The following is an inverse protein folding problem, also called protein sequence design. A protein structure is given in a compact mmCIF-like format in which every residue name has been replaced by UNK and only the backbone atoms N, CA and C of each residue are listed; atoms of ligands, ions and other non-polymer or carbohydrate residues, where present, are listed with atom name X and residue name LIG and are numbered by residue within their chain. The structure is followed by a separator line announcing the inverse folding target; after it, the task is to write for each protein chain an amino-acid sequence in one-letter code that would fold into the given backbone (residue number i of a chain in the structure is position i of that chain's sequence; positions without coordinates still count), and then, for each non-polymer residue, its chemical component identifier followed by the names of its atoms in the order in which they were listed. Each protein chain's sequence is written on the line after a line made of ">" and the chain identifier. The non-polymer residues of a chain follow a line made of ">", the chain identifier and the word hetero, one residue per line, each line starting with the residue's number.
data_IF_932819627535
#
_entry.id   IF_932819627535
#
_cell.length_a   1.000
_cell.length_b   1.000
_cell.length_c   1.000
_cell.angle_alpha   90.00
_cell.angle_beta   90.00
_cell.angle_gamma   90.00
#
_symmetry.space_group_name_H-M   'P 1'
#
loop_
_entity.id
_entity.type
_entity.pdbx_description
1 polymer ?
#
# COMPACT_ATOMS: atom_id res chain seq x y z
N UNK A 1 9.75 11.57 -8.44
CA UNK A 1 9.98 10.27 -8.14
C UNK A 1 9.52 9.55 -9.03
N UNK A 2 9.85 8.31 -9.12
CA UNK A 2 9.16 7.51 -10.26
C UNK A 2 8.58 6.32 -9.63
N UNK A 3 7.42 6.05 -10.21
CA UNK A 3 7.04 4.74 -9.50
C UNK A 3 7.81 3.54 -9.74
N UNK A 4 7.83 2.04 -8.53
CA UNK A 4 8.79 0.97 -9.24
C UNK A 4 7.92 0.45 -10.24
N UNK A 5 8.29 -0.01 -10.92
CA UNK A 5 8.25 -0.68 -12.34
C UNK A 5 7.98 -2.06 -12.35
N UNK A 6 7.20 -3.05 -12.84
CA UNK A 6 6.84 -4.61 -12.94
C UNK A 6 8.27 -5.64 -13.51
N UNK A 7 9.31 -4.58 -13.92
CA UNK A 7 10.82 -5.22 -14.34
C UNK A 7 11.68 -4.88 -13.22
N UNK A 8 11.10 -3.48 -12.13
CA UNK A 8 12.41 -4.19 -11.09
C UNK A 8 11.92 -5.23 -10.28
N UNK A 9 13.78 -5.08 -9.86
CA UNK A 9 13.50 -6.78 -8.69
C UNK A 9 12.93 -6.86 -7.73
N UNK A 10 11.96 -7.35 -7.29
CA UNK A 10 11.38 -7.37 -5.91
C UNK A 10 10.41 -8.34 -6.02
N UNK A 11 10.06 -8.87 -4.96
CA UNK A 11 8.30 -10.02 -4.91
C UNK A 11 7.49 -9.40 -4.28
N UNK A 12 7.95 -8.60 -2.93
CA UNK A 12 7.35 -8.41 -1.63
C UNK A 12 7.85 -7.28 -1.51
N UNK A 13 6.59 -5.84 -1.22
CA UNK A 13 6.64 -4.94 -0.20
C UNK A 13 6.57 -5.04 1.24
N UNK A 14 7.51 -4.80 2.44
CA UNK A 14 7.15 -5.09 3.42
C UNK A 14 6.96 -3.30 4.26
N UNK A 15 5.93 -3.21 4.78
CA UNK A 15 5.51 -2.27 5.73
C UNK A 15 5.39 -2.31 7.05
N UNK A 16 6.30 -2.26 7.69
CA UNK A 16 6.56 -1.64 9.17
C UNK A 16 5.90 -0.46 9.90
N UNK A 17 4.72 -0.56 10.33
CA UNK A 17 4.21 0.84 10.96
C UNK A 17 4.15 0.52 12.04
N UNK A 18 5.26 1.43 13.16
CA UNK A 18 5.28 1.44 14.18
C UNK A 18 4.66 2.59 15.26
N UNK A 19 4.02 3.15 16.30
CA UNK A 19 3.42 4.25 17.17
C UNK A 19 3.21 3.78 18.78
N UNK A 20 4.75 4.43 19.49
CA UNK A 20 4.54 4.01 20.84
C UNK A 20 5.10 2.35 21.20
N UNK A 21 3.96 1.74 21.52
CA UNK A 21 4.08 0.20 22.14
C UNK A 21 3.62 -0.83 20.91
N UNK A 22 2.81 0.06 20.28
CA UNK A 22 1.77 -0.57 18.90
C UNK A 22 2.75 -0.88 17.51
N UNK A 23 3.03 -2.07 16.65
CA UNK A 23 2.90 -2.39 15.56
C UNK A 23 2.69 -2.92 15.18
N UNK A 24 2.40 -3.07 13.10
CA UNK A 24 1.68 -3.42 12.29
C UNK A 24 2.67 -3.88 10.79
N UNK A 25 2.84 -4.94 10.65
CA UNK A 25 3.19 -5.52 9.22
C UNK A 25 2.23 -4.65 8.42
N UNK A 26 2.39 -4.65 6.95
CA UNK A 26 1.93 -4.97 6.10
C UNK A 26 2.44 -5.93 4.62
N UNK A 27 2.27 -6.33 4.20
CA UNK A 27 2.74 -6.86 3.66
C UNK A 27 2.52 -6.90 1.50
N UNK A 28 2.92 -7.01 0.91
CA UNK A 28 1.99 -6.70 -0.29
C UNK A 28 2.75 -7.60 -1.18
N UNK A 29 2.48 -8.48 -1.99
CA UNK A 29 3.02 -9.00 -3.32
C UNK A 29 2.97 -8.71 -4.48
N UNK A 30 3.76 -8.21 -5.27
CA UNK A 30 4.15 -7.52 -6.70
C UNK A 30 2.53 -7.80 -7.39
N UNK A 31 2.17 -8.41 -7.53
CA UNK A 31 0.93 -8.88 -8.44
C UNK A 31 -0.31 -8.39 -7.89
N UNK A 32 -0.49 -8.21 -6.20
CA UNK A 32 -1.14 -6.86 -5.62
C UNK A 32 -1.20 -5.85 -6.07
N UNK A 33 0.14 -5.51 -5.71
CA UNK A 33 0.38 -3.58 -6.32
C UNK A 33 0.14 -3.41 -7.84
N UNK A 34 0.15 -4.06 -8.65
CA UNK A 34 0.03 -4.01 -9.93
C UNK A 34 -1.57 -4.26 -10.32
N UNK A 35 -2.24 -5.15 -9.88
CA UNK A 35 -3.67 -4.74 -9.83
C UNK A 35 -4.43 -3.44 -9.05
N UNK A 36 -3.56 -3.16 -8.04
CA UNK A 36 -4.07 -1.66 -7.35
C UNK A 36 -3.67 -1.01 -8.18
N UNK A 37 -2.56 -0.79 -9.51
CA UNK A 37 -2.22 -0.02 -9.76
C UNK A 37 -0.95 1.17 -9.34
N UNK A 38 -0.09 0.42 -8.13
CA UNK A 38 0.64 1.22 -7.32
C UNK A 38 2.07 1.18 -7.74
N UNK A 39 2.34 0.09 -9.01
CA UNK A 39 3.84 -0.05 -9.85
C UNK A 39 3.04 0.19 -11.09
N UNK A 40 4.28 0.71 -11.95
CA UNK A 40 4.03 0.81 -13.23
C UNK A 40 4.07 -0.34 -14.36
N UNK A 41 3.76 -0.25 -15.57
CA UNK A 41 4.33 -1.21 -16.27
C UNK A 41 3.77 -0.37 -17.68
N UNK A 42 4.14 -0.97 -19.00
CA UNK A 42 3.39 -0.39 -20.15
C UNK A 42 2.47 0.40 -20.29
N UNK A 43 1.51 -0.13 -19.39
CA UNK A 43 0.34 0.30 -20.09
C UNK A 43 -0.31 1.31 -18.84
N UNK A 44 0.28 1.81 -17.97
CA UNK A 44 0.37 2.40 -16.65
C UNK A 44 1.20 3.03 -16.02
N UNK A 45 1.56 4.08 -15.45
CA UNK A 45 2.59 4.89 -14.93
C UNK A 45 2.82 4.90 -13.34
N UNK A 46 1.46 3.95 -12.77
CA UNK A 46 1.71 3.54 -11.48
C UNK A 46 1.47 4.77 -10.36
N UNK A 47 1.20 4.59 -9.22
CA UNK A 47 0.92 5.48 -7.92
C UNK A 47 2.78 5.92 -7.42
N UNK A 48 2.45 7.07 -7.00
CA UNK A 48 3.96 7.67 -6.18
C UNK A 48 3.81 7.55 -4.95
N UNK A 49 2.98 7.31 -4.51
CA UNK A 49 2.39 7.35 -3.06
C UNK A 49 1.17 6.17 -2.74
N UNK A 50 1.49 5.39 -1.41
CA UNK A 50 0.55 4.42 -0.84
C UNK A 50 0.23 4.81 0.52
N UNK A 51 -1.17 4.47 1.12
CA UNK A 51 -1.43 5.19 2.58
C UNK A 51 -1.72 3.41 3.20
N UNK A 52 -1.36 2.99 4.30
CA UNK A 52 -1.46 1.69 5.14
C UNK A 52 -2.42 2.42 6.46
N UNK A 53 -3.37 1.80 7.04
CA UNK A 53 -3.61 2.20 8.15
C UNK A 53 -3.96 0.77 8.70
N UNK A 54 -2.77 1.04 9.98
CA UNK A 54 -3.37 0.35 11.59
C UNK A 54 -4.12 0.03 11.93
N UNK A 55 -5.13 -0.67 12.75
CA UNK A 55 -5.89 -1.25 12.84
C UNK A 55 -6.75 0.31 13.95
N UNK A 56 -5.58 0.98 15.23
CA UNK A 56 -5.68 2.32 15.86
C UNK A 56 -5.61 3.16 14.98
N UNK A 57 -5.05 3.90 14.03
CA UNK A 57 -5.15 4.91 13.13
C UNK A 57 -6.93 4.92 12.42
N UNK A 58 -7.23 5.90 13.33
CA UNK A 58 -8.79 6.65 12.95
C UNK A 58 -8.32 7.55 12.03
N UNK A 59 -9.03 7.56 10.79
CA UNK A 59 -8.80 8.44 9.16
C UNK A 59 -10.22 9.20 9.92
N UNK A 60 -9.66 10.80 9.92
CA UNK A 60 -10.11 12.27 10.35
C UNK A 60 -11.10 12.44 8.91
N UNK A 61 -11.41 11.62 7.86
CA UNK A 61 -11.81 12.16 6.64
C UNK A 61 -13.58 10.90 6.24
N UNK A 62 -14.12 11.29 5.66
CA UNK A 62 -15.43 10.73 5.67
C UNK A 62 -15.42 9.97 4.71
N UNK A 63 -14.59 9.68 3.90
CA UNK A 63 -14.48 8.50 2.52
C UNK A 63 -14.51 7.12 3.51
N UNK A 64 -15.60 6.38 3.51
CA UNK A 64 -16.35 5.25 4.05
C UNK A 64 -15.38 4.16 4.31
N UNK A 65 -15.68 3.52 5.46
CA UNK A 65 -16.33 2.10 5.42
C UNK A 65 -14.34 0.96 6.03
N UNK A 66 -13.88 0.92 6.82
CA UNK A 66 -13.06 -0.99 7.12
C UNK A 66 -14.37 -2.04 6.63
N UNK A 67 -13.73 -2.88 5.84
CA UNK A 67 -14.26 -3.75 5.47
C UNK A 67 -13.05 -4.69 5.17
N UNK A 68 -12.68 -5.49 6.76
CA UNK A 68 -11.80 -6.71 6.12
C UNK A 68 -9.94 -6.51 5.21
N UNK A 69 -9.17 -6.43 6.12
CA UNK A 69 -7.64 -6.43 5.97
C UNK A 69 -7.62 -5.12 5.48
N UNK A 70 -7.51 -4.15 6.52
CA UNK A 70 -7.43 -2.64 6.14
C UNK A 70 -5.67 -1.86 5.08
N UNK A 71 -5.66 -2.06 3.64
CA UNK A 71 -4.65 -1.10 3.41
C UNK A 71 -5.84 -0.26 2.13
N UNK A 72 -5.48 0.95 2.25
CA UNK A 72 -5.98 1.30 1.25
C UNK A 72 -5.45 2.07 0.05
N UNK A 73 -5.30 1.84 -1.48
CA UNK A 73 -4.18 2.27 -2.38
C UNK A 73 -4.98 3.04 -3.11
N UNK A 74 -4.87 4.75 -2.95
CA UNK A 74 -5.06 5.47 -2.94
C UNK A 74 -4.75 5.46 -4.63
#
# INVERSE_FOLDING_TARGET
>A
MVPYDTSDKFDLVIILVQENDKSRLFTFNKETLLKNNVISNNHNSGKRALRVYPAWCKPTNKHKKHKNDNYHVF
#
